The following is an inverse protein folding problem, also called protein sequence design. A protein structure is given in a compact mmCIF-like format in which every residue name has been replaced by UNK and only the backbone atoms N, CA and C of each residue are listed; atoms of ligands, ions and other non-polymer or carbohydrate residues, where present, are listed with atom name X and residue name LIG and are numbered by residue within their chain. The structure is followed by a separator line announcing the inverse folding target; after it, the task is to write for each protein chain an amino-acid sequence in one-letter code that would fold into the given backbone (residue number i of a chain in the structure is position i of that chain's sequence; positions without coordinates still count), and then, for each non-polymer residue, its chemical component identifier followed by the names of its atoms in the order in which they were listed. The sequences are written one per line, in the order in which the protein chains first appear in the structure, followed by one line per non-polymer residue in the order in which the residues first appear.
data_IF_531505605380
#
_entry.id   IF_531505605380
#
_cell.length_a   1.000
_cell.length_b   1.000
_cell.length_c   1.000
_cell.angle_alpha   90.00
_cell.angle_beta   90.00
_cell.angle_gamma   90.00
#
_symmetry.space_group_name_H-M   'P 1'
#
loop_
_entity.id
_entity.type
_entity.pdbx_description
1 polymer ?
#
# COMPACT_ATOMS: atom_id res chain seq x y z
N UNK A 1 7.63 15.21 8.38
CA UNK A 1 7.30 14.97 6.88
C UNK A 1 8.23 15.83 5.95
N UNK A 2 9.06 15.56 5.10
CA UNK A 2 10.10 16.40 3.80
C UNK A 2 8.75 16.87 2.83
N UNK A 3 9.04 18.28 2.52
CA UNK A 3 8.45 18.68 1.10
C UNK A 3 9.02 18.72 -0.01
N UNK A 4 8.91 18.20 -1.04
CA UNK A 4 10.01 18.31 -2.25
C UNK A 4 8.92 18.75 -3.30
N UNK A 5 9.49 20.06 -4.42
CA UNK A 5 8.75 20.01 -5.42
C UNK A 5 9.15 19.69 -6.20
N UNK A 6 8.51 18.65 -7.54
CA UNK A 6 9.18 18.13 -8.50
C UNK A 6 9.36 18.52 -9.86
N UNK A 7 9.40 18.65 -11.31
CA UNK A 7 8.88 18.98 -12.03
C UNK A 7 8.71 17.43 -12.99
N UNK A 8 7.81 17.53 -14.32
CA UNK A 8 7.83 16.19 -15.00
C UNK A 8 9.30 16.10 -15.55
N UNK A 9 9.43 14.27 -15.72
CA UNK A 9 10.58 13.59 -15.56
C UNK A 9 12.00 13.37 -13.93
N UNK A 10 11.41 14.64 -13.15
CA UNK A 10 12.59 14.71 -12.04
C UNK A 10 12.04 13.48 -11.11
N UNK A 11 12.93 12.81 -10.59
CA UNK A 11 12.87 11.94 -9.75
C UNK A 11 13.32 12.74 -7.98
N UNK A 12 12.84 11.48 -6.98
CA UNK A 12 13.44 11.44 -5.89
C UNK A 12 13.45 10.44 -5.45
N UNK A 13 15.24 10.26 -4.77
CA UNK A 13 15.83 8.66 -4.30
C UNK A 13 15.58 8.74 -2.36
N UNK A 14 14.84 7.48 -2.12
CA UNK A 14 15.16 6.99 -0.30
C UNK A 14 15.71 5.79 -0.39
N UNK A 15 16.92 6.28 0.46
CA UNK A 15 17.90 4.98 1.27
C UNK A 15 18.39 4.68 0.25
N UNK A 16 18.23 5.28 -1.42
CA UNK A 16 19.68 4.37 -2.14
C UNK A 16 18.75 3.48 -3.32
N UNK A 17 17.78 2.75 -2.64
CA UNK A 17 16.87 2.16 -3.22
C UNK A 17 16.01 1.87 -3.81
N UNK A 18 15.20 3.21 -3.82
CA UNK A 18 13.54 3.56 -3.98
C UNK A 18 13.69 5.36 -4.52
N UNK A 19 13.46 4.88 -6.30
CA UNK A 19 13.12 5.66 -7.05
C UNK A 19 12.13 6.00 -7.05
N UNK A 20 11.19 7.11 -6.86
CA UNK A 20 10.73 8.04 -7.44
C UNK A 20 10.35 9.06 -8.33
N UNK A 21 9.42 8.64 -9.67
CA UNK A 21 9.84 9.34 -11.02
C UNK A 21 8.45 9.90 -10.87
N UNK A 22 8.03 11.60 -11.18
CA UNK A 22 7.29 12.46 -12.14
C UNK A 22 7.46 11.96 -13.62
N UNK A 23 6.27 10.73 -14.21
CA UNK A 23 5.97 10.72 -14.84
C UNK A 23 5.32 11.02 -16.04
N UNK A 24 4.07 11.95 -14.92
CA UNK A 24 3.19 13.00 -15.57
C UNK A 24 2.31 14.29 -14.97
N UNK A 25 1.92 15.17 -15.27
CA UNK A 25 1.56 16.03 -14.89
C UNK A 25 0.13 16.27 -15.77
N UNK A 26 -1.18 16.33 -15.00
CA UNK A 26 -2.19 16.33 -15.60
C UNK A 26 -3.53 16.95 -14.78
N UNK A 27 -4.01 18.07 -14.89
CA UNK A 27 -5.16 18.98 -14.31
C UNK A 27 -5.36 18.23 -12.78
N UNK A 28 -4.57 18.16 -12.02
CA UNK A 28 -4.66 17.88 -10.56
C UNK A 28 -4.08 16.25 -10.11
N UNK A 29 -3.63 15.55 -10.81
CA UNK A 29 -3.68 14.35 -10.94
C UNK A 29 -1.65 13.84 -11.24
N UNK A 30 -1.20 13.47 -10.63
CA UNK A 30 0.13 13.03 -10.96
C UNK A 30 0.33 11.88 -11.13
N UNK A 31 0.89 11.48 -12.42
CA UNK A 31 1.63 10.01 -12.65
C UNK A 31 2.75 9.76 -11.46
N UNK A 32 2.83 8.67 -11.00
CA UNK A 32 3.84 8.51 -10.26
C UNK A 32 4.84 7.06 -10.73
N UNK A 33 6.12 7.19 -10.80
CA UNK A 33 7.03 5.83 -11.40
C UNK A 33 7.44 5.85 -10.22
N UNK A 34 6.77 4.18 -9.33
CA UNK A 34 7.88 4.31 -7.86
C UNK A 34 8.63 3.21 -8.51
N UNK A 35 10.14 2.92 -8.32
CA UNK A 35 10.80 2.05 -8.83
C UNK A 35 11.87 1.61 -7.55
N UNK A 36 11.40 0.40 -6.90
CA UNK A 36 11.75 -0.57 -5.85
C UNK A 36 12.03 -1.93 -5.95
N UNK A 37 13.32 -2.31 -4.85
CA UNK A 37 13.64 -3.83 -5.07
C UNK A 37 12.22 -4.63 -4.54
N UNK A 38 12.49 -6.10 -4.92
CA UNK A 38 11.14 -6.99 -4.68
C UNK A 38 10.66 -7.03 -3.25
N UNK A 39 11.66 -7.27 -2.56
CA UNK A 39 11.37 -7.10 -0.79
C UNK A 39 10.81 -5.93 -0.20
N UNK A 40 10.79 -4.91 -1.66
CA UNK A 40 9.68 -3.73 -0.68
C UNK A 40 8.92 -3.54 -1.63
N UNK A 41 7.33 -3.54 -0.80
CA UNK A 41 5.93 -3.84 -1.11
C UNK A 41 6.02 -2.40 -0.98
N UNK A 42 5.30 -2.01 -2.34
CA UNK A 42 4.64 -0.67 -2.97
C UNK A 42 2.90 -0.83 -2.78
N UNK A 43 2.61 -0.53 -2.06
CA UNK A 43 0.78 -0.11 -1.91
C UNK A 43 0.39 1.09 -1.80
N UNK A 44 -0.86 1.52 -2.13
CA UNK A 44 -1.68 2.53 -2.28
C UNK A 44 -2.11 3.10 -0.54
N UNK A 45 -1.91 3.93 -0.20
CA UNK A 45 -2.37 4.57 1.01
C UNK A 45 -4.02 3.69 1.76
N UNK A 46 -4.79 4.03 0.73
CA UNK A 46 -5.90 3.77 1.38
C UNK A 46 -6.12 1.84 1.10
N UNK A 47 -5.52 1.47 0.32
CA UNK A 47 -5.64 -0.22 0.20
C UNK A 47 -5.14 -0.87 1.30
N UNK A 48 -3.55 -0.35 1.76
CA UNK A 48 -2.85 -0.59 2.71
C UNK A 48 -4.06 -0.40 3.95
N UNK A 49 -4.48 1.07 4.31
CA UNK A 49 -5.09 1.07 5.27
C UNK A 49 -6.81 0.56 5.54
N UNK A 50 -6.93 -0.30 4.32
CA UNK A 50 -8.04 -0.94 4.60
C UNK A 50 -7.51 -1.96 4.81
N UNK A 51 -6.87 -3.06 4.13
CA UNK A 51 -6.43 -4.27 4.67
C UNK A 51 -5.91 -4.49 6.01
N UNK A 52 -5.17 -3.94 6.68
CA UNK A 52 -4.47 -3.40 8.02
C UNK A 52 -5.96 -3.35 8.93
N UNK A 53 -6.71 -2.20 8.92
CA UNK A 53 -8.11 -2.65 9.33
C UNK A 53 -8.61 -4.46 9.20
N UNK A 54 -9.15 -4.49 8.27
CA UNK A 54 -9.50 -6.00 8.18
C UNK A 54 -8.86 -7.01 8.76
N UNK A 55 -7.77 -7.08 8.84
CA UNK A 55 -6.68 -7.63 9.51
C UNK A 55 -7.03 -7.59 11.38
N UNK A 56 -6.77 -6.11 11.81
CA UNK A 56 -7.57 -5.89 12.94
C UNK A 56 -9.18 -6.57 13.42
N UNK A 57 -9.59 -6.96 12.69
CA UNK A 57 -10.85 -7.26 12.92
C UNK A 57 -11.10 -8.61 12.47
N UNK A 58 -10.61 -9.05 12.16
CA UNK A 58 -10.19 -10.51 11.58
C UNK A 58 -9.52 -11.52 13.25
N UNK A 59 -8.40 -10.69 13.57
CA UNK A 59 -8.19 -10.68 14.85
C UNK A 59 -8.85 -10.67 16.45
N UNK A 60 -9.63 -9.56 15.81
CA UNK A 60 -10.40 -9.21 17.07
C UNK A 60 -11.50 -10.20 16.92
N UNK A 61 -12.05 -11.09 16.34
CA UNK A 61 -12.86 -11.98 16.31
C UNK A 61 -12.75 -12.83 17.86
N UNK A 62 -13.85 -12.75 18.76
CA UNK A 62 -13.82 -13.69 19.86
C UNK A 62 -14.49 -14.94 19.46
N UNK A 63 -13.84 -15.96 19.73
CA UNK A 63 -14.05 -16.99 19.78
C UNK A 63 -14.85 -17.42 18.60
N UNK A 64 -14.25 -17.65 17.97
CA UNK A 64 -14.83 -19.32 16.08
C UNK A 64 -14.88 -20.16 16.72
N UNK A 65 -16.11 -20.71 16.88
CA UNK A 65 -16.73 -21.98 17.10
C UNK A 65 -16.18 -23.21 15.78
N UNK A 66 -15.25 -23.53 16.29
CA UNK A 66 -14.80 -24.50 15.36
C UNK A 66 -15.20 -25.59 15.22
N UNK A 67 -16.44 -25.98 16.13
CA UNK A 67 -17.17 -27.18 15.86
C UNK A 67 -18.18 -26.32 14.67
N UNK A 68 -18.88 -25.18 15.29
CA UNK A 68 -19.85 -24.55 14.13
C UNK A 68 -19.20 -24.66 12.34
N UNK A 69 -18.25 -24.13 12.16
CA UNK A 69 -17.92 -24.44 11.02
C UNK A 69 -17.83 -25.15 10.14
N UNK A 70 -17.39 -26.30 11.30
CA UNK A 70 -17.01 -27.83 10.60
C UNK A 70 -18.00 -28.63 10.40
N UNK A 71 -19.48 -28.02 10.70
CA UNK A 71 -20.78 -28.75 9.72
C UNK A 71 -21.67 -27.70 8.79
N UNK A 72 -20.66 -26.71 8.62
CA UNK A 72 -21.37 -25.71 7.56
C UNK A 72 -20.58 -26.35 5.99
N UNK A 73 -19.51 -27.07 6.18
CA UNK A 73 -18.37 -27.43 5.24
C UNK A 73 -19.09 -29.43 5.09
N UNK A 74 -20.11 -29.55 5.40
CA UNK A 74 -19.81 -31.43 5.20
C UNK A 74 -21.65 -31.41 5.04
#
# INVERSE_FOLDING_TARGET
MLILTRKKDESIIIDDNIEIMVVGISEGKVKLGIKAPKDIEVHRKEIYEEIQKSNQEAANTKKIDFNALRKLFK
#
